data_IF_191515611593
#
_entry.id   IF_191515611593
#
_cell.length_a   1.000
_cell.length_b   1.000
_cell.length_c   1.000
_cell.angle_alpha   90.00
_cell.angle_beta   90.00
_cell.angle_gamma   90.00
#
_symmetry.space_group_name_H-M   'P 1'
#
loop_
_entity.id
_entity.type
_entity.pdbx_description
1 polymer ?
#
# COMPACT_ATOMS: atom_id res chain seq x y z
N UNK A 1 -20.36 -24.46 -36.85
CA UNK A 1 -18.94 -23.56 -36.73
C UNK A 1 -18.68 -22.72 -35.64
N UNK A 2 -18.02 -22.66 -34.31
CA UNK A 2 -17.41 -21.48 -33.90
C UNK A 2 -18.34 -20.69 -33.70
N UNK A 3 -18.96 -20.85 -32.13
CA UNK A 3 -18.81 -19.58 -30.98
C UNK A 3 -18.60 -20.28 -29.72
N UNK A 4 -17.86 -20.86 -29.37
CA UNK A 4 -17.69 -22.11 -28.43
C UNK A 4 -16.45 -21.27 -27.36
N UNK A 5 -15.75 -20.02 -27.68
CA UNK A 5 -15.02 -20.06 -26.81
C UNK A 5 -14.51 -17.92 -27.13
N UNK A 6 -15.37 -17.83 -25.75
CA UNK A 6 -15.23 -16.57 -24.95
C UNK A 6 -16.23 -16.17 -23.49
N UNK A 7 -16.05 -17.42 -23.00
CA UNK A 7 -16.15 -17.42 -21.32
C UNK A 7 -15.33 -18.70 -20.78
N UNK A 8 -13.61 -18.04 -21.09
CA UNK A 8 -13.01 -19.27 -20.80
C UNK A 8 -11.47 -18.37 -19.77
N UNK A 9 -11.93 -16.93 -19.37
CA UNK A 9 -11.59 -15.77 -18.37
C UNK A 9 -11.74 -15.18 -17.36
N UNK A 10 -10.72 -15.28 -16.61
CA UNK A 10 -11.58 -14.41 -15.05
C UNK A 10 -12.48 -15.59 -14.43
N UNK A 11 -12.32 -16.62 -14.03
CA UNK A 11 -12.69 -17.05 -12.72
C UNK A 11 -11.12 -17.99 -12.56
N UNK A 12 -10.91 -17.27 -12.30
CA UNK A 12 -9.05 -17.26 -11.60
C UNK A 12 -9.70 -18.09 -10.31
N UNK A 13 -9.36 -19.39 -10.20
CA UNK A 13 -9.89 -20.60 -9.61
C UNK A 13 -8.91 -19.76 -8.08
N UNK A 14 -9.70 -19.99 -7.07
CA UNK A 14 -9.04 -19.72 -5.76
C UNK A 14 -8.32 -20.99 -5.20
N UNK A 15 -6.83 -21.37 -6.05
CA UNK A 15 -6.48 -22.35 -5.65
C UNK A 15 -5.51 -21.73 -4.24
N UNK A 16 -5.66 -22.76 -3.23
CA UNK A 16 -5.77 -22.54 -1.68
C UNK A 16 -4.13 -22.92 -1.81
N UNK A 17 -3.09 -21.99 -1.57
CA UNK A 17 -1.90 -22.20 -1.52
C UNK A 17 -1.50 -23.34 0.10
N UNK A 18 -1.24 -24.06 0.03
CA UNK A 18 -0.65 -24.69 0.92
C UNK A 18 1.04 -24.19 1.66
N UNK A 19 1.21 -23.40 2.58
CA UNK A 19 2.97 -22.89 2.64
C UNK A 19 2.90 -23.60 3.77
N UNK A 20 4.58 -24.57 4.49
CA UNK A 20 4.74 -24.43 5.46
C UNK A 20 5.92 -23.73 6.01
N UNK A 21 5.40 -23.17 7.44
CA UNK A 21 7.01 -22.05 7.48
C UNK A 21 7.69 -21.89 9.19
N UNK A 22 8.36 -22.74 9.03
CA UNK A 22 9.37 -23.02 10.17
C UNK A 22 9.02 -21.30 11.56
N UNK A 23 8.38 -21.26 12.66
CA UNK A 23 8.95 -20.32 13.21
C UNK A 23 9.86 -20.14 14.22
N UNK A 24 10.83 -19.26 13.91
CA UNK A 24 12.03 -19.00 14.91
C UNK A 24 11.15 -18.41 16.47
N UNK A 25 12.08 -18.93 17.80
CA UNK A 25 11.68 -18.45 19.15
C UNK A 25 10.65 -16.86 19.05
N UNK A 26 11.57 -16.02 18.59
CA UNK A 26 11.09 -14.71 18.57
C UNK A 26 9.92 -14.53 17.99
N UNK A 27 9.32 -15.00 16.97
CA UNK A 27 8.46 -15.53 15.81
C UNK A 27 7.20 -16.16 16.50
N UNK A 28 7.55 -17.19 17.47
CA UNK A 28 6.45 -18.05 17.84
C UNK A 28 5.83 -16.43 19.25
N UNK A 29 7.14 -16.42 20.29
CA UNK A 29 6.62 -15.16 21.18
C UNK A 29 5.95 -13.94 20.41
N UNK A 30 6.22 -13.62 19.44
CA UNK A 30 5.51 -12.77 18.80
C UNK A 30 4.07 -12.90 18.52
N UNK A 31 4.27 -14.29 17.83
CA UNK A 31 2.66 -14.77 17.77
C UNK A 31 1.79 -14.65 18.61
N UNK A 32 2.38 -15.36 19.58
CA UNK A 32 1.55 -15.75 21.17
C UNK A 32 0.90 -14.61 21.21
N UNK A 33 1.22 -13.02 21.27
CA UNK A 33 0.38 -12.14 21.68
C UNK A 33 -0.34 -12.04 20.87
N UNK A 34 -0.77 -12.25 19.91
CA UNK A 34 -2.06 -11.87 19.20
C UNK A 34 -2.75 -13.34 19.01
N UNK A 35 -2.18 -14.58 19.55
CA UNK A 35 -3.21 -16.10 19.63
C UNK A 35 -3.87 -16.10 21.34
N UNK A 36 -3.41 -15.28 21.82
CA UNK A 36 -4.17 -15.09 23.20
C UNK A 36 -5.63 -14.15 23.23
N UNK A 37 -7.10 -15.02 23.41
CA UNK A 37 -7.95 -14.20 23.33
C UNK A 37 -7.98 -13.01 24.39
N UNK A 38 -7.49 -13.21 25.55
CA UNK A 38 -7.31 -12.08 26.65
C UNK A 38 -6.49 -11.07 26.60
N UNK A 39 -5.79 -11.14 26.00
CA UNK A 39 -5.03 -10.01 25.23
C UNK A 39 -5.30 -9.42 24.69
N UNK A 40 -5.09 -7.39 24.76
CA UNK A 40 -5.74 -6.63 24.14
C UNK A 40 -4.95 -6.82 22.40
N UNK A 41 -3.78 -7.07 21.75
CA UNK A 41 -3.48 -7.53 20.73
C UNK A 41 -4.29 -7.94 20.40
N UNK A 42 -4.84 -9.57 20.57
CA UNK A 42 -5.54 -10.32 20.20
C UNK A 42 -7.26 -9.49 19.74
N UNK A 43 -7.33 -8.63 20.75
CA UNK A 43 -8.82 -7.74 20.42
C UNK A 43 -8.50 -6.98 19.56
N UNK A 44 -7.66 -6.48 19.11
CA UNK A 44 -7.34 -5.40 18.28
C UNK A 44 -6.84 -6.45 16.74
N UNK A 45 -6.86 -7.29 16.61
CA UNK A 45 -6.70 -8.15 15.66
C UNK A 45 -8.11 -8.57 14.67
N UNK A 46 -8.77 -8.88 16.35
CA UNK A 46 -10.03 -9.34 15.82
C UNK A 46 -10.96 -7.88 15.34
N UNK A 47 -10.65 -7.13 15.62
CA UNK A 47 -11.74 -5.73 15.72
C UNK A 47 -11.03 -5.33 13.93
N UNK A 48 -9.70 -5.52 13.41
CA UNK A 48 -9.16 -4.98 12.27
C UNK A 48 -9.79 -6.12 10.79
N UNK A 49 -9.79 -7.16 11.58
CA UNK A 49 -10.49 -8.34 10.56
C UNK A 49 -11.87 -7.98 10.33
N UNK A 50 -12.83 -7.76 11.14
CA UNK A 50 -14.18 -7.80 11.89
C UNK A 50 -14.77 -6.19 10.88
N UNK A 51 -14.01 -5.22 10.69
CA UNK A 51 -14.01 -3.99 9.91
C UNK A 51 -13.92 -4.28 8.10
N UNK A 52 -13.02 -5.42 7.89
CA UNK A 52 -12.56 -6.34 6.62
C UNK A 52 -13.80 -7.46 6.07
N UNK A 53 -14.76 -7.32 7.31
CA UNK A 53 -15.64 -8.76 6.87
C UNK A 53 -14.33 -10.01 6.98
N UNK A 54 -13.78 -9.98 7.75
CA UNK A 54 -12.64 -11.39 7.79
C UNK A 54 -13.42 -11.91 9.19
N UNK A 55 -13.80 -13.32 9.25
CA UNK A 55 -13.68 -14.52 10.33
C UNK A 55 -12.67 -15.04 10.85
N UNK A 56 -12.26 -14.61 12.03
CA UNK A 56 -11.29 -15.28 13.10
C UNK A 56 -11.85 -15.75 13.43
N UNK A 57 -11.90 -17.56 13.45
CA UNK A 57 -12.24 -18.62 14.30
C UNK A 57 -10.73 -18.76 15.11
N UNK A 58 -11.08 -18.44 16.21
CA UNK A 58 -9.70 -18.49 17.28
C UNK A 58 -8.74 -19.47 17.38
N UNK A 59 -8.56 -20.62 16.17
CA UNK A 59 -7.29 -21.09 15.69
C UNK A 59 -6.16 -20.32 15.60
N UNK A 60 -5.11 -20.73 15.66
CA UNK A 60 -3.86 -20.13 15.40
C UNK A 60 -3.18 -19.72 13.69
N UNK A 61 -4.15 -20.35 13.12
CA UNK A 61 -3.68 -20.65 11.92
C UNK A 61 -4.72 -19.55 11.01
N UNK A 62 -5.80 -18.99 11.93
CA UNK A 62 -6.80 -17.86 11.18
C UNK A 62 -5.71 -16.71 11.73
N UNK A 63 -5.30 -16.27 12.91
CA UNK A 63 -4.80 -15.43 13.69
C UNK A 63 -3.59 -15.51 12.70
N UNK A 64 -2.55 -16.12 12.40
CA UNK A 64 -1.34 -16.01 11.24
C UNK A 64 -2.20 -15.26 9.77
N UNK A 65 -3.61 -15.71 9.66
CA UNK A 65 -3.56 -16.01 8.31
C UNK A 65 -3.91 -14.52 8.19
N UNK A 66 -4.94 -13.78 9.60
CA UNK A 66 -5.42 -12.57 9.81
C UNK A 66 -4.44 -11.06 9.69
N UNK A 67 -3.24 -11.62 10.66
CA UNK A 67 -1.38 -11.16 10.45
C UNK A 67 -1.10 -10.90 9.11
N UNK A 68 -1.11 -11.85 8.41
CA UNK A 68 -0.68 -11.86 7.13
C UNK A 68 -1.49 -11.21 5.64
N UNK A 69 -2.90 -10.79 6.35
CA UNK A 69 -3.39 -10.00 5.67
C UNK A 69 -3.21 -8.60 5.91
N UNK A 70 -3.11 -8.46 7.20
CA UNK A 70 -2.92 -7.17 7.97
C UNK A 70 -1.32 -6.55 7.23
N UNK A 71 -0.39 -7.49 7.58
CA UNK A 71 1.18 -7.13 6.92
C UNK A 71 1.03 -6.87 5.17
N UNK A 72 0.23 -7.62 4.20
CA UNK A 72 -0.31 -6.93 3.34
C UNK A 72 -1.17 -5.87 2.74
N UNK A 73 -1.58 -5.68 3.53
CA UNK A 73 -2.81 -4.38 3.90
C UNK A 73 -1.65 -3.34 4.18
N UNK A 74 -0.94 -2.78 5.38
CA UNK A 74 0.34 -2.00 5.73
C UNK A 74 1.46 -1.79 4.95
N UNK A 75 1.52 -2.49 3.71
CA UNK A 75 2.91 -2.30 3.02
C UNK A 75 2.48 -2.15 1.51
N UNK A 76 1.16 -2.03 1.63
CA UNK A 76 0.26 -1.57 0.22
C UNK A 76 0.17 0.34 0.96
N UNK A 77 -0.52 0.26 2.48
CA UNK A 77 -0.61 1.72 2.07
C UNK A 77 0.51 2.33 2.45
N UNK A 78 1.85 1.80 3.20
CA UNK A 78 2.90 2.62 2.97
C UNK A 78 3.74 3.00 1.32
N UNK A 79 3.40 1.86 0.45
CA UNK A 79 3.67 1.89 -0.66
C UNK A 79 3.33 2.95 -1.33
N UNK A 80 1.72 3.38 -1.09
CA UNK A 80 0.96 4.28 -1.86
C UNK A 80 1.80 6.35 -0.84
N UNK A 81 1.72 5.85 0.25
CA UNK A 81 2.62 6.83 0.91
C UNK A 81 3.60 7.57 0.77
N UNK A 82 4.65 6.28 0.00
CA UNK A 82 6.31 6.85 -0.78
C UNK A 82 6.06 7.31 -2.09
N UNK A 83 4.99 6.79 -3.12
CA UNK A 83 4.60 7.24 -4.17
C UNK A 83 3.64 8.59 -4.25
N UNK A 84 3.06 8.87 -3.08
CA UNK A 84 2.19 10.34 -2.80
C UNK A 84 3.40 11.42 -2.58
N UNK A 85 4.49 11.10 -1.57
CA UNK A 85 5.55 11.48 -1.35
C UNK A 85 6.58 12.08 -2.53
N UNK A 86 6.45 10.90 -3.52
CA UNK A 86 7.52 11.24 -4.97
C UNK A 86 6.83 12.02 -5.89
N UNK A 87 5.45 11.80 -5.79
CA UNK A 87 4.60 12.79 -6.85
C UNK A 87 4.69 14.37 -6.44
N UNK A 88 4.88 14.61 -4.86
CA UNK A 88 4.49 15.98 -4.05
C UNK A 88 5.97 16.39 -4.53
N UNK A 89 7.45 16.18 -4.03
CA UNK A 89 8.31 16.17 -4.47
C UNK A 89 9.00 16.63 -6.13
N UNK A 90 7.58 15.85 -6.97
CA UNK A 90 8.36 16.28 -8.27
C UNK A 90 7.38 17.36 -8.54
N UNK A 91 6.54 17.67 -7.74
CA UNK A 91 5.58 18.92 -8.42
C UNK A 91 6.45 20.04 -8.16
N UNK A 92 6.78 20.27 -6.19
CA UNK A 92 7.47 20.96 -5.92
C UNK A 92 8.91 21.36 -6.47
N UNK A 93 9.69 20.29 -7.39
CA UNK A 93 10.93 20.86 -8.27
C UNK A 93 10.15 21.21 -9.72
N UNK A 94 8.96 20.89 -10.16
CA UNK A 94 8.67 21.79 -11.25
C UNK A 94 8.21 23.18 -11.00
N UNK A 95 7.69 23.40 -10.30
CA UNK A 95 6.81 24.37 -9.74
C UNK A 95 8.26 25.35 -9.23
N UNK A 96 9.28 25.00 -8.51
CA UNK A 96 10.79 25.78 -8.71
C UNK A 96 11.10 26.22 -10.22
N UNK A 97 11.19 25.33 -11.08
CA UNK A 97 11.34 25.42 -12.62
C UNK A 97 10.09 26.22 -13.39
N UNK A 98 9.11 25.97 -12.81
CA UNK A 98 8.37 27.25 -13.49
C UNK A 98 8.66 28.31 -13.21
N UNK A 99 8.81 29.03 -11.55
CA UNK A 99 9.03 30.12 -11.13
C UNK A 99 10.36 30.88 -11.66
N UNK A 100 11.44 30.05 -11.92
CA UNK A 100 12.70 30.43 -12.60
C UNK A 100 12.21 30.89 -13.98
N UNK A 101 11.76 30.22 -14.78
CA UNK A 101 11.73 30.39 -15.86
C UNK A 101 11.02 31.70 -16.23
N UNK A 102 9.79 32.01 -15.20
CA UNK A 102 9.05 33.34 -15.67
C UNK A 102 9.93 34.67 -14.76
N UNK A 103 10.61 34.01 -13.77
CA UNK A 103 11.34 35.49 -13.16
C UNK A 103 12.84 35.82 -14.49
N UNK A 104 12.72 34.67 -15.35
CA UNK A 104 14.39 35.12 -15.99
C UNK A 104 13.44 35.22 -17.51
N UNK A 105 12.31 34.94 -17.82
CA UNK A 105 11.06 36.15 -18.73
C UNK A 105 10.93 37.65 -18.52
N UNK A 106 10.95 37.70 -17.14
CA UNK A 106 10.18 39.31 -16.93
C UNK A 106 11.61 39.61 -16.63
N UNK A 107 12.80 39.53 -16.42
CA UNK A 107 13.86 40.33 -16.28
C UNK A 107 14.51 40.35 -17.67
N UNK A 108 14.05 39.62 -18.77
CA UNK A 108 14.41 40.19 -20.26
C UNK A 108 13.94 40.95 -20.64
N UNK A 109 12.18 40.67 -20.13
CA UNK A 109 11.17 41.97 -21.11
C UNK A 109 11.45 42.84 -20.86
N UNK A 110 12.26 43.38 -19.17
CA UNK A 110 12.45 44.84 -18.69
C UNK A 110 13.84 44.98 -19.24
N UNK A 111 14.96 44.53 -20.10
CA UNK A 111 16.07 44.74 -20.56
C UNK A 111 15.72 45.43 -22.02
N UNK A 112 14.50 44.44 -22.41
CA UNK A 112 14.65 44.57 -24.04
C UNK A 112 13.59 46.13 -24.25
N UNK A 113 12.78 46.67 -22.78
CA UNK A 113 12.03 47.66 -22.47
C UNK A 113 13.05 48.88 -22.58
N UNK A 114 14.23 48.38 -21.66
CA UNK A 114 14.84 49.75 -20.85
C UNK A 114 16.57 49.37 -22.61
N UNK A 115 16.46 49.63 -23.57
CA UNK A 115 16.85 50.01 -24.56
C UNK A 115 16.17 49.75 -26.00
N UNK A 116 15.79 51.45 -25.70
CA UNK A 116 15.04 51.72 -27.28
C UNK A 116 15.85 51.86 -28.50
N UNK A 117 15.82 51.58 -29.69
CA UNK A 117 16.83 51.64 -30.91
C UNK A 117 16.80 52.86 -30.97
#
# INVERSE_FOLDING_TARGET
>A
MLSGVLHAAYFERMETKHVTVPLEEAEQAALSAFADPQRAEHAALEAWAAERGLAMRSSEADVVRTLLCAGIDALQKKTLERGYAHLAEAQRAGEGRHVERSTRKARQAQRDQRMPA
#
